data_IF_343523406692
#
_entry.id   IF_343523406692
#
_cell.length_a   1.000
_cell.length_b   1.000
_cell.length_c   1.000
_cell.angle_alpha   90.00
_cell.angle_beta   90.00
_cell.angle_gamma   90.00
#
_symmetry.space_group_name_H-M   'P 1'
#
loop_
_entity.id
_entity.type
_entity.pdbx_description
1 polymer ?
#
# COMPACT_ATOMS: atom_id res chain seq x y z
N UNK A 1 -29.48 -9.98 29.98
CA UNK A 1 -29.26 -9.17 28.44
C UNK A 1 -27.88 -9.27 27.93
N UNK A 2 -28.36 -10.46 26.74
CA UNK A 2 -27.46 -10.99 26.00
C UNK A 2 -26.32 -9.29 24.99
N UNK A 3 -25.16 -9.43 25.69
CA UNK A 3 -24.38 -8.57 24.44
C UNK A 3 -23.83 -9.32 23.21
N UNK A 4 -24.66 -8.12 22.11
CA UNK A 4 -24.58 -8.65 20.56
C UNK A 4 -23.04 -7.90 20.61
N UNK A 5 -22.04 -9.30 20.57
CA UNK A 5 -21.05 -8.62 19.95
C UNK A 5 -21.21 -7.97 18.41
N UNK A 6 -21.09 -6.26 18.55
CA UNK A 6 -21.16 -5.85 17.75
C UNK A 6 -20.63 -5.95 15.66
N UNK A 7 -20.57 -6.92 15.16
CA UNK A 7 -19.63 -7.72 13.95
C UNK A 7 -19.55 -6.01 13.27
N UNK A 8 -17.84 -5.62 13.06
CA UNK A 8 -17.96 -4.23 12.02
C UNK A 8 -17.83 -4.64 10.73
N UNK A 9 -18.16 -4.20 9.53
CA UNK A 9 -17.57 -5.14 8.37
C UNK A 9 -16.45 -3.40 7.85
N UNK A 10 -15.62 -4.11 7.32
CA UNK A 10 -14.73 -2.59 7.11
C UNK A 10 -14.29 -2.63 5.85
N UNK A 11 -14.11 -1.82 4.81
CA UNK A 11 -13.99 -1.67 3.13
C UNK A 11 -12.90 -0.81 2.63
N UNK A 12 -11.76 -1.59 2.29
CA UNK A 12 -10.46 -0.52 1.94
C UNK A 12 -10.10 -0.50 0.71
N UNK A 13 -10.16 0.87 0.13
CA UNK A 13 -10.01 1.18 -1.15
C UNK A 13 -8.18 1.58 -1.72
N UNK A 14 -7.61 1.33 -2.13
CA UNK A 14 -6.21 1.19 -2.05
C UNK A 14 -5.13 1.33 -0.91
N UNK A 15 -5.21 0.30 0.04
CA UNK A 15 -5.28 0.01 1.30
C UNK A 15 -5.60 1.34 2.84
N UNK A 16 -6.65 2.05 2.06
CA UNK A 16 -7.11 3.21 2.86
C UNK A 16 -8.78 2.82 2.67
N UNK A 17 -9.41 2.83 4.62
CA UNK A 17 -10.28 3.08 5.22
C UNK A 17 -11.44 3.26 4.44
N UNK A 18 -12.83 3.22 3.35
CA UNK A 18 -13.48 3.93 2.80
C UNK A 18 -14.92 3.69 3.38
N UNK A 19 -15.09 2.58 4.05
CA UNK A 19 -16.26 2.33 5.08
C UNK A 19 -15.89 1.60 6.16
N UNK A 20 -16.60 1.91 7.51
CA UNK A 20 -16.62 1.35 8.27
C UNK A 20 -18.48 1.29 9.21
N UNK A 21 -18.78 0.03 9.11
CA UNK A 21 -20.40 0.00 8.95
C UNK A 21 -20.55 -0.64 10.63
N UNK A 22 -20.77 -0.48 11.75
CA UNK A 22 -21.22 -0.97 13.00
C UNK A 22 -22.45 -1.29 12.83
N UNK A 23 -22.92 -2.63 13.71
CA UNK A 23 -23.89 -2.98 14.10
C UNK A 23 -24.94 -3.41 12.82
N UNK A 24 -24.53 -4.14 12.14
CA UNK A 24 -24.91 -5.32 10.90
C UNK A 24 -25.82 -6.17 11.34
N UNK A 25 -26.77 -5.90 12.16
CA UNK A 25 -27.93 -6.83 12.18
C UNK A 25 -28.35 -7.61 11.01
N UNK A 26 -27.92 -9.45 10.85
CA UNK A 26 -27.86 -10.47 10.41
C UNK A 26 -26.52 -11.32 10.29
N UNK A 27 -25.53 -10.96 11.22
CA UNK A 27 -24.42 -11.79 11.04
C UNK A 27 -24.19 -12.41 12.16
N UNK A 28 -24.93 -12.27 13.49
CA UNK A 28 -25.03 -13.01 14.95
C UNK A 28 -25.89 -14.67 14.46
N UNK A 29 -24.83 -15.63 14.91
CA UNK A 29 -24.98 -17.02 14.49
C UNK A 29 -24.60 -17.80 13.96
N UNK A 30 -23.90 -18.05 14.10
CA UNK A 30 -22.75 -19.44 12.64
C UNK A 30 -24.18 -20.63 12.22
N UNK A 31 -24.72 -19.69 11.01
CA UNK A 31 -26.41 -20.84 11.32
C UNK A 31 -27.12 -20.12 9.82
N UNK A 32 -26.46 -19.53 8.88
CA UNK A 32 -26.78 -18.97 7.99
C UNK A 32 -26.15 -20.34 7.00
N UNK A 33 -26.97 -21.30 6.65
CA UNK A 33 -26.71 -22.55 5.33
C UNK A 33 -27.05 -21.35 4.29
N UNK A 34 -25.55 -21.12 3.74
CA UNK A 34 -25.68 -20.45 2.38
C UNK A 34 -26.26 -22.53 1.78
N UNK A 35 -27.09 -22.31 0.71
CA UNK A 35 -27.19 -23.33 0.23
C UNK A 35 -26.70 -23.62 -0.54
N UNK A 36 -25.75 -24.28 -0.81
CA UNK A 36 -24.91 -25.21 -1.76
C UNK A 36 -24.77 -24.67 -2.94
N UNK A 37 -24.64 -23.34 -3.27
CA UNK A 37 -24.00 -22.69 -4.14
C UNK A 37 -22.58 -22.34 -4.48
N UNK A 38 -22.37 -22.32 -4.87
CA UNK A 38 -20.65 -21.97 -5.31
C UNK A 38 -20.20 -20.70 -4.93
N UNK A 39 -19.17 -20.16 -4.67
CA UNK A 39 -18.77 -18.54 -4.49
C UNK A 39 -18.66 -18.40 -6.21
N UNK A 40 -19.74 -17.15 -6.46
CA UNK A 40 -19.52 -16.67 -7.80
C UNK A 40 -18.47 -15.51 -7.70
N UNK A 41 -17.82 -15.44 -8.40
CA UNK A 41 -17.26 -14.16 -8.96
C UNK A 41 -17.26 -13.39 -9.78
N UNK A 42 -17.43 -11.81 -10.02
CA UNK A 42 -17.72 -11.31 -11.59
C UNK A 42 -18.82 -11.32 -11.49
N UNK A 43 -19.98 -11.89 -10.70
CA UNK A 43 -21.55 -11.50 -11.33
C UNK A 43 -22.37 -11.73 -9.58
N UNK A 44 -23.67 -11.60 -9.45
CA UNK A 44 -24.07 -11.29 -8.60
C UNK A 44 -25.22 -12.96 -8.72
N UNK A 45 -24.86 -13.65 -7.37
CA UNK A 45 -25.41 -15.08 -7.53
C UNK A 45 -26.78 -15.48 -8.12
N UNK A 46 -27.29 -14.82 -8.15
CA UNK A 46 -28.55 -14.95 -9.30
C UNK A 46 -28.46 -14.74 -10.99
N UNK A 47 -26.86 -14.74 -10.99
CA UNK A 47 -26.71 -14.38 -12.30
C UNK A 47 -26.82 -12.96 -13.10
N UNK A 48 -27.20 -12.08 -12.03
CA UNK A 48 -27.56 -10.47 -12.37
C UNK A 48 -26.11 -10.03 -11.86
N UNK A 49 -26.27 -8.67 -12.68
CA UNK A 49 -25.39 -7.47 -12.05
C UNK A 49 -23.23 -8.14 -12.56
N UNK A 50 -23.13 -8.19 -13.89
CA UNK A 50 -22.21 -8.45 -14.20
C UNK A 50 -21.16 -7.32 -13.59
N UNK A 51 -19.91 -7.72 -13.26
CA UNK A 51 -19.00 -7.16 -13.03
C UNK A 51 -18.20 -6.53 -14.69
N UNK A 52 -17.88 -5.36 -15.46
CA UNK A 52 -17.61 -5.35 -16.37
C UNK A 52 -16.16 -4.26 -16.48
N UNK A 53 -15.18 -5.21 -16.22
CA UNK A 53 -14.01 -4.89 -15.77
C UNK A 53 -12.79 -6.52 -16.35
N UNK A 54 -11.26 -5.99 -15.62
CA UNK A 54 -10.37 -7.26 -15.32
C UNK A 54 -10.46 -7.15 -13.55
N UNK A 55 -10.19 -8.51 -13.63
CA UNK A 55 -9.90 -9.19 -11.90
C UNK A 55 -8.52 -9.73 -12.14
N UNK A 56 -7.89 -9.98 -10.78
CA UNK A 56 -6.62 -10.30 -10.63
C UNK A 56 -6.54 -10.53 -9.34
N UNK A 57 -5.38 -11.41 -9.02
CA UNK A 57 -5.29 -11.56 -7.28
C UNK A 57 -6.32 -11.43 -6.03
N UNK A 58 -7.25 -12.84 -6.36
CA UNK A 58 -8.28 -12.90 -5.48
C UNK A 58 -8.46 -13.89 -4.46
N UNK A 59 -8.39 -13.39 -2.90
CA UNK A 59 -7.89 -14.23 -2.16
C UNK A 59 -8.97 -13.85 -0.75
N UNK A 60 -9.22 -15.17 -0.42
CA UNK A 60 -10.49 -15.05 0.46
C UNK A 60 -9.41 -16.03 1.97
N UNK A 61 -9.54 -14.78 3.05
CA UNK A 61 -9.35 -15.41 4.86
C UNK A 61 -10.39 -15.53 5.35
N UNK A 62 -10.50 -16.81 6.24
CA UNK A 62 -11.27 -16.87 7.55
C UNK A 62 -11.03 -15.98 8.71
N UNK A 63 -10.37 -15.05 8.61
CA UNK A 63 -9.61 -13.69 9.29
C UNK A 63 -9.87 -12.72 8.79
N UNK A 64 -10.46 -11.36 10.38
CA UNK A 64 -10.43 -10.67 9.94
C UNK A 64 -8.48 -9.87 9.26
N UNK A 65 -8.45 -9.46 8.52
CA UNK A 65 -7.22 -8.84 8.31
C UNK A 65 -7.26 -7.68 9.06
N UNK A 66 -6.16 -7.19 9.62
CA UNK A 66 -5.88 -6.05 10.13
C UNK A 66 -5.68 -4.97 8.71
N UNK A 67 -6.05 -3.19 9.33
CA UNK A 67 -4.76 -2.58 7.72
C UNK A 67 -3.40 -2.67 7.18
N UNK A 68 -2.82 -2.94 8.43
CA UNK A 68 -1.28 -3.07 7.73
C UNK A 68 -1.12 -4.57 7.25
N UNK A 69 -1.99 -5.57 7.68
CA UNK A 69 -2.33 -7.22 6.46
C UNK A 69 -2.64 -6.48 5.70
N UNK A 70 -3.58 -5.78 5.51
CA UNK A 70 -3.91 -5.74 3.92
C UNK A 70 -3.29 -5.00 2.94
N UNK A 71 -2.57 -3.89 3.80
CA UNK A 71 -1.68 -2.96 2.68
C UNK A 71 -0.76 -3.33 2.35
N UNK A 72 0.13 -4.46 2.85
CA UNK A 72 0.83 -5.62 3.18
C UNK A 72 0.39 -6.49 2.09
N UNK A 73 -0.49 -6.78 2.06
CA UNK A 73 -0.93 -8.03 1.17
C UNK A 73 -1.40 -7.07 -0.36
N UNK A 74 -1.63 -6.37 -0.55
CA UNK A 74 -1.97 -5.48 -1.81
C UNK A 74 -0.69 -5.31 -2.68
N UNK A 75 0.84 -5.41 -2.00
CA UNK A 75 1.95 -5.51 -2.82
C UNK A 75 2.18 -6.75 -3.09
N UNK A 76 1.87 -8.19 -2.22
CA UNK A 76 2.90 -9.23 -2.31
C UNK A 76 2.07 -10.55 -2.28
N UNK A 77 2.37 -11.55 -2.85
CA UNK A 77 1.20 -13.27 -2.70
C UNK A 77 1.03 -13.64 -1.28
N UNK A 78 -0.05 -13.81 -1.20
CA UNK A 78 -0.50 -14.24 0.75
C UNK A 78 0.09 -15.70 0.30
N UNK A 79 0.64 -15.75 2.05
CA UNK A 79 1.94 -16.79 2.39
C UNK A 79 0.75 -18.05 2.20
N UNK A 80 1.24 -19.34 1.73
CA UNK A 80 0.16 -20.34 0.75
C UNK A 80 -0.40 -21.29 2.36
N UNK A 81 0.52 -21.27 3.34
CA UNK A 81 0.60 -22.24 4.31
C UNK A 81 0.03 -21.00 5.60
N UNK A 82 -0.27 -20.27 5.49
CA UNK A 82 -1.47 -19.23 6.14
C UNK A 82 -2.56 -20.24 6.60
N UNK A 83 -2.79 -20.74 7.73
CA UNK A 83 -3.78 -21.63 7.55
C UNK A 83 -5.36 -21.15 7.85
N UNK A 84 -5.46 -19.43 7.68
CA UNK A 84 -6.27 -18.53 7.07
C UNK A 84 -6.55 -18.16 5.88
N UNK A 85 -6.04 -18.49 5.13
CA UNK A 85 -6.21 -18.44 3.57
C UNK A 85 -7.13 -19.61 3.27
N UNK A 86 -8.36 -18.70 2.47
CA UNK A 86 -9.50 -20.27 1.99
C UNK A 86 -9.54 -20.36 0.96
N UNK A 87 -9.14 -19.27 0.28
CA UNK A 87 -9.00 -19.60 -1.35
C UNK A 87 -7.73 -18.69 -1.94
N UNK A 88 -7.45 -18.97 -3.06
CA UNK A 88 -6.73 -17.59 -3.65
C UNK A 88 -6.34 -18.22 -5.04
N UNK A 89 -6.79 -17.10 -6.15
CA UNK A 89 -6.88 -17.09 -7.18
C UNK A 89 -5.81 -15.90 -7.46
N UNK A 90 -4.68 -16.27 -8.10
CA UNK A 90 -3.47 -15.48 -8.94
C UNK A 90 -4.18 -15.01 -10.77
N UNK A 91 -5.14 -15.71 -11.25
CA UNK A 91 -5.15 -15.73 -12.35
C UNK A 91 -3.79 -15.64 -13.14
N UNK A 92 -3.04 -16.27 -12.79
CA UNK A 92 -1.85 -16.36 -13.92
C UNK A 92 -1.79 -17.52 -15.24
N UNK A 93 -2.82 -18.49 -14.84
CA UNK A 93 -2.73 -19.71 -16.03
C UNK A 93 -2.99 -19.21 -17.20
N UNK A 94 -3.23 -17.98 -17.72
CA UNK A 94 -2.99 -17.57 -18.86
C UNK A 94 -4.16 -18.06 -20.18
N UNK A 95 -4.64 -19.33 -20.27
CA UNK A 95 -5.27 -20.16 -20.61
C UNK A 95 -6.28 -21.35 -19.84
N UNK A 96 -7.34 -21.61 -20.87
CA UNK A 96 -8.30 -22.78 -20.96
C UNK A 96 -9.38 -22.03 -19.60
N UNK A 97 -9.82 -22.96 -19.38
CA UNK A 97 -11.07 -22.84 -18.19
C UNK A 97 -11.08 -22.83 -17.01
N UNK A 98 -9.97 -22.85 -16.34
CA UNK A 98 -9.51 -23.26 -14.85
C UNK A 98 -8.97 -22.35 -14.36
N UNK A 99 -9.13 -21.82 -13.60
CA UNK A 99 -8.68 -21.02 -11.80
C UNK A 99 -8.18 -21.63 -11.26
N UNK A 100 -7.15 -22.00 -11.04
CA UNK A 100 -6.45 -23.16 -10.21
C UNK A 100 -6.44 -22.28 -8.68
N UNK A 101 -7.08 -22.94 -7.39
CA UNK A 101 -6.71 -22.47 -6.19
C UNK A 101 -5.40 -22.77 -5.46
N UNK A 102 -4.31 -21.52 -5.37
CA UNK A 102 -3.21 -21.66 -5.22
C UNK A 102 -3.14 -21.98 -3.60
N UNK A 103 -3.96 -21.89 -2.75
CA UNK A 103 -4.20 -22.07 -1.16
C UNK A 103 -3.90 -23.21 -1.09
N UNK A 104 -3.80 -24.23 -2.22
CA UNK A 104 -4.07 -26.01 -1.55
C UNK A 104 -5.03 -26.31 -0.75
N UNK A 105 -6.32 -25.49 -1.18
CA UNK A 105 -7.97 -26.29 -0.48
C UNK A 105 -8.45 -27.27 -1.06
N UNK A 106 -7.96 -26.68 -2.80
CA UNK A 106 -8.69 -27.68 -3.89
C UNK A 106 -9.90 -26.61 -4.46
N UNK A 107 -10.03 -25.63 -4.14
CA UNK A 107 -11.32 -24.21 -4.77
C UNK A 107 -10.82 -24.26 -5.92
N UNK A 108 -10.91 -25.00 -6.82
CA UNK A 108 -10.05 -24.35 -8.84
C UNK A 108 -11.46 -24.11 -9.01
N UNK A 109 -11.51 -22.72 -9.46
CA UNK A 109 -12.79 -21.80 -10.26
C UNK A 109 -13.11 -22.28 -12.09
N UNK A 110 -13.99 -22.42 -12.04
CA UNK A 110 -14.50 -22.12 -13.36
C UNK A 110 -14.67 -21.35 -14.11
N UNK A 111 -13.93 -20.67 -15.45
CA UNK A 111 -14.56 -19.48 -16.14
C UNK A 111 -15.59 -19.86 -16.41
N UNK A 112 -16.80 -19.20 -16.25
CA UNK A 112 -18.23 -18.78 -16.56
C UNK A 112 -19.05 -20.01 -16.02
N UNK A 113 -19.95 -21.17 -16.55
CA UNK A 113 -20.60 -21.71 -15.89
C UNK A 113 -19.97 -23.58 -15.92
N UNK A 114 -19.83 -23.60 -17.09
CA UNK A 114 -19.06 -24.89 -17.43
C UNK A 114 -17.61 -25.14 -17.60
N UNK A 115 -16.91 -26.27 -18.07
CA UNK A 115 -15.85 -26.31 -18.99
C UNK A 115 -15.60 -26.48 -20.18
N UNK A 116 -16.91 -26.33 -20.35
CA UNK A 116 -16.97 -25.62 -22.47
C UNK A 116 -16.21 -24.62 -22.26
N UNK A 117 -15.94 -24.26 -23.35
CA UNK A 117 -15.87 -22.28 -23.65
C UNK A 117 -16.96 -22.16 -24.89
N UNK A 118 -17.36 -20.90 -24.17
CA UNK A 118 -18.61 -20.22 -24.30
C UNK A 118 -18.19 -18.95 -24.77
N UNK A 119 -18.77 -18.15 -25.78
CA UNK A 119 -18.30 -16.68 -25.88
C UNK A 119 -18.68 -15.79 -25.08
N UNK A 120 -19.69 -16.27 -24.14
CA UNK A 120 -19.66 -15.36 -22.88
C UNK A 120 -19.00 -15.37 -21.50
N UNK A 121 -17.87 -16.26 -21.29
CA UNK A 121 -16.95 -16.48 -20.76
C UNK A 121 -16.29 -14.96 -20.40
N UNK A 122 -15.33 -15.31 -19.35
CA UNK A 122 -14.73 -14.69 -19.28
C UNK A 122 -13.33 -15.02 -19.90
N UNK A 123 -12.62 -13.69 -20.06
CA UNK A 123 -11.47 -14.01 -21.16
C UNK A 123 -9.54 -13.81 -20.27
N UNK A 124 -9.23 -14.48 -20.55
CA UNK A 124 -7.68 -14.32 -19.78
C UNK A 124 -7.67 -12.94 -20.98
N UNK A 125 -6.67 -12.21 -19.82
CA UNK A 125 -5.67 -10.93 -20.61
C UNK A 125 -4.29 -10.93 -19.48
N UNK A 126 -3.27 -10.67 -20.38
CA UNK A 126 -2.24 -10.04 -19.86
C UNK A 126 -2.77 -9.15 -18.85
N UNK A 127 -2.18 -9.23 -17.36
CA UNK A 127 -2.10 -8.30 -16.30
C UNK A 127 -1.20 -7.02 -16.56
N UNK A 128 -1.61 -5.87 -16.85
CA UNK A 128 -0.80 -4.49 -16.86
C UNK A 128 -0.70 -3.58 -15.34
N UNK A 129 -1.38 -4.81 -14.29
CA UNK A 129 -1.10 -4.24 -12.65
C UNK A 129 -0.18 -4.70 -12.40
N UNK A 130 1.25 -4.15 -11.62
CA UNK A 130 2.48 -4.27 -11.48
C UNK A 130 1.84 -4.85 -9.96
N UNK A 131 1.20 -6.00 -9.36
CA UNK A 131 1.06 -6.87 -8.84
C UNK A 131 1.73 -8.34 -9.30
N UNK A 132 2.64 -7.92 -10.05
CA UNK A 132 2.85 -9.28 -11.36
C UNK A 132 4.96 -9.37 -11.24
N UNK A 133 5.43 -8.80 -10.19
CA UNK A 133 6.57 -9.36 -10.13
C UNK A 133 7.41 -10.41 -9.11
N UNK A 134 7.15 -11.54 -9.64
CA UNK A 134 7.71 -12.64 -8.74
C UNK A 134 9.14 -13.38 -9.64
N UNK A 135 9.37 -12.58 -10.48
CA UNK A 135 11.13 -12.47 -10.91
C UNK A 135 12.22 -12.11 -9.42
N UNK A 136 13.09 -12.77 -9.16
CA UNK A 136 13.84 -12.22 -8.41
C UNK A 136 14.57 -10.46 -8.70
N UNK A 137 14.33 -10.58 -10.26
CA UNK A 137 14.40 -9.90 -10.91
C UNK A 137 13.70 -8.34 -10.71
N UNK A 138 12.54 -8.19 -10.97
CA UNK A 138 11.53 -7.95 -9.91
C UNK A 138 11.19 -7.03 -8.92
N UNK A 139 11.07 -8.22 -7.95
CA UNK A 139 11.38 -8.27 -6.46
C UNK A 139 12.37 -6.84 -6.04
N UNK A 140 13.99 -7.40 -6.71
CA UNK A 140 14.91 -6.25 -6.34
C UNK A 140 14.23 -5.20 -7.14
N UNK A 141 14.15 -4.73 -8.22
CA UNK A 141 13.87 -3.77 -8.81
C UNK A 141 12.60 -3.05 -8.06
N UNK A 142 11.38 -3.61 -7.75
CA UNK A 142 10.91 -2.49 -6.85
C UNK A 142 11.51 -1.81 -6.01
N UNK A 143 12.21 -3.10 -5.12
CA UNK A 143 12.51 -2.48 -3.28
C UNK A 143 13.43 -1.54 -3.87
N UNK A 144 14.49 -1.83 -4.84
CA UNK A 144 15.58 -0.66 -5.45
C UNK A 144 14.62 0.75 -5.30
N UNK A 145 13.73 0.91 -6.22
CA UNK A 145 12.40 1.87 -6.37
C UNK A 145 12.22 2.38 -5.60
N UNK A 146 11.75 1.66 -4.98
CA UNK A 146 11.05 1.60 -3.19
C UNK A 146 12.02 2.69 -2.50
N UNK A 147 13.04 1.94 -2.68
CA UNK A 147 13.95 3.04 -0.78
C UNK A 147 14.54 4.01 -1.87
N UNK A 148 14.58 4.05 -3.12
CA UNK A 148 14.87 5.45 -3.49
C UNK A 148 14.18 6.34 -3.77
N UNK A 149 12.77 6.06 -4.37
CA UNK A 149 11.50 7.33 -3.84
C UNK A 149 11.86 7.56 -2.67
N UNK A 150 11.46 6.72 -1.31
CA UNK A 150 11.71 7.08 -0.07
C UNK A 150 12.94 8.13 0.78
N UNK A 151 13.83 7.90 -0.16
CA UNK A 151 15.13 8.69 0.15
C UNK A 151 14.88 10.32 -0.62
N UNK A 152 14.55 10.48 -1.76
CA UNK A 152 14.27 11.79 -2.44
C UNK A 152 13.47 12.27 -1.82
N UNK A 153 12.02 11.71 -1.29
CA UNK A 153 10.97 12.26 -0.40
C UNK A 153 12.07 12.91 0.88
N UNK A 154 12.41 12.15 1.44
CA UNK A 154 12.95 12.80 2.51
C UNK A 154 13.98 14.05 2.03
N UNK A 155 14.76 13.95 1.26
CA UNK A 155 15.30 14.68 1.05
C UNK A 155 14.83 16.54 0.27
N UNK A 156 13.47 15.88 -0.29
CA UNK A 156 12.57 17.10 -0.17
C UNK A 156 12.04 17.74 0.77
N UNK A 157 11.79 17.15 1.30
CA UNK A 157 11.11 17.13 3.31
C UNK A 157 11.99 18.55 3.95
N UNK A 158 13.45 17.90 3.88
CA UNK A 158 14.67 18.59 4.58
C UNK A 158 15.07 19.31 3.73
N UNK A 159 15.26 19.78 2.69
CA UNK A 159 15.03 20.77 2.00
C UNK A 159 13.91 22.37 2.33
N UNK A 160 12.95 21.41 2.34
CA UNK A 160 11.85 22.75 2.94
C UNK A 160 12.44 23.04 4.18
N UNK A 161 12.43 22.22 5.12
CA UNK A 161 13.02 22.07 6.71
C UNK A 161 14.07 23.56 6.38
N UNK A 162 14.94 23.09 5.82
CA UNK A 162 16.35 23.90 5.67
C UNK A 162 15.61 25.18 5.49
N UNK A 163 14.82 25.19 4.58
CA UNK A 163 14.44 26.76 3.62
C UNK A 163 13.48 27.37 4.79
N UNK A 164 12.84 26.90 5.79
CA UNK A 164 11.76 27.61 6.74
C UNK A 164 12.64 28.23 7.93
N UNK A 165 13.87 27.15 8.39
CA UNK A 165 14.61 27.60 8.79
C UNK A 165 15.77 29.08 8.66
N UNK A 166 16.04 28.93 7.50
CA UNK A 166 16.74 30.47 6.89
C UNK A 166 15.68 31.82 6.73
N UNK A 167 14.86 31.67 6.53
CA UNK A 167 13.49 32.18 6.70
C UNK A 167 13.56 33.11 7.97
N UNK A 168 13.45 32.33 8.96
CA UNK A 168 13.72 32.74 10.12
C UNK A 168 14.74 33.53 10.82
N UNK A 169 16.05 32.76 9.96
CA UNK A 169 17.37 33.39 10.38
C UNK A 169 17.21 34.71 9.76
N UNK A 170 16.76 34.85 9.07
CA UNK A 170 16.47 36.14 8.18
C UNK A 170 15.50 37.26 8.50
N UNK A 171 14.67 36.70 8.99
CA UNK A 171 13.46 37.69 10.19
C UNK A 171 13.76 37.38 10.99
N UNK A 172 14.51 37.39 12.05
CA UNK A 172 15.23 37.50 12.88
C UNK A 172 16.37 38.74 12.60
N UNK A 173 17.25 38.74 12.01
CA UNK A 173 17.87 39.71 11.57
C UNK A 173 16.76 41.46 10.83
N UNK A 174 15.97 41.32 10.43
CA UNK A 174 15.22 42.58 10.09
C UNK A 174 14.51 42.52 11.31
N UNK A 175 14.05 41.74 12.19
CA UNK A 175 13.28 42.38 13.38
C UNK A 175 13.98 42.83 14.48
N UNK A 176 15.34 42.68 14.39
CA UNK A 176 16.40 42.45 15.84
C UNK A 176 17.09 43.99 14.82
N UNK A 177 17.61 44.75 13.75
CA UNK A 177 17.54 45.55 13.06
C UNK A 177 17.05 46.40 14.43
N UNK A 178 15.77 46.73 14.15
CA UNK A 178 15.58 47.86 14.50
C UNK A 178 14.92 47.79 16.48
N UNK A 179 15.22 47.23 17.20
CA UNK A 179 15.67 46.98 18.01
C UNK A 179 14.57 47.78 19.65
N UNK A 180 13.53 46.90 19.14
CA UNK A 180 12.21 47.51 20.51
C UNK A 180 11.55 46.31 20.59
N UNK A 181 12.37 44.99 20.88
CA UNK A 181 11.49 43.76 21.61
C UNK A 181 12.00 43.46 22.95
N UNK A 182 10.96 44.42 23.98
CA UNK A 182 11.35 45.29 25.21
C UNK A 182 11.33 43.76 25.98
N UNK A 183 11.94 42.95 25.73
CA UNK A 183 12.62 41.87 26.83
C UNK A 183 13.64 40.86 26.58
N UNK A 184 13.91 40.92 25.25
CA UNK A 184 15.12 39.53 24.88
C UNK A 184 16.82 40.57 24.54
N UNK A 185 17.54 40.49 25.48
CA UNK A 185 18.95 40.91 25.03
C UNK A 185 19.62 40.75 23.57
N UNK A 186 19.98 41.04 22.98
CA UNK A 186 20.79 41.09 21.76
C UNK A 186 21.76 39.96 21.84
N UNK A 187 22.19 39.52 22.80
CA UNK A 187 23.39 38.17 23.49
C UNK A 187 22.35 37.24 22.99
N UNK A 188 21.03 37.17 23.22
CA UNK A 188 20.03 35.64 23.68
C UNK A 188 19.68 35.29 22.30
N UNK A 189 19.55 36.72 21.30
CA UNK A 189 18.67 36.22 19.52
C UNK A 189 20.27 35.81 18.98
N UNK A 190 21.80 36.27 18.80
CA UNK A 190 22.72 36.32 18.96
C UNK A 190 23.30 34.47 18.97
N UNK A 191 22.52 34.03 20.17
CA UNK A 191 23.02 32.88 20.55
C UNK A 191 22.06 32.03 20.00
N UNK A 192 20.46 32.10 19.90
CA UNK A 192 19.65 31.28 19.17
C UNK A 192 19.69 31.33 17.78
N UNK A 193 20.26 32.47 17.51
CA UNK A 193 20.90 32.54 15.49
C UNK A 193 21.72 31.01 15.74
N UNK A 194 22.36 31.32 16.26
CA UNK A 194 24.00 30.90 16.42
C UNK A 194 23.40 29.08 16.53
N UNK A 195 22.71 28.86 17.13
CA UNK A 195 21.87 27.46 17.31
C UNK A 195 21.06 27.34 16.56
N UNK A 196 20.04 27.68 15.36
CA UNK A 196 19.63 27.37 14.40
C UNK A 196 20.69 27.12 13.37
N UNK A 197 21.51 28.35 13.43
CA UNK A 197 22.62 28.28 11.90
C UNK A 197 23.51 26.97 12.17
N UNK A 198 23.30 26.12 13.89
CA UNK A 198 24.03 25.06 13.93
C UNK A 198 23.16 23.84 13.35
N UNK A 199 22.16 23.78 13.47
CA UNK A 199 21.20 22.76 13.30
C UNK A 199 20.66 22.73 11.72
N UNK A 200 21.23 24.27 11.08
CA UNK A 200 20.99 23.88 9.27
C UNK A 200 22.24 23.24 9.32
N UNK A 201 23.28 23.63 9.32
CA UNK A 201 24.39 22.90 9.19
C UNK A 201 24.68 21.41 9.29
N UNK A 202 23.97 21.15 10.29
CA UNK A 202 24.04 19.35 10.56
C UNK A 202 22.57 18.51 9.48
N UNK A 203 21.92 19.48 9.08
CA UNK A 203 20.72 19.17 8.39
C UNK A 203 21.47 19.34 6.96
N UNK A 204 22.28 19.88 6.24
CA UNK A 204 22.35 20.23 5.09
C UNK A 204 24.06 18.72 5.12
N UNK A 205 24.72 18.37 6.26
CA UNK A 205 25.31 17.73 6.30
C UNK A 205 24.84 16.15 5.67
N UNK A 206 23.53 15.96 6.57
CA UNK A 206 22.62 14.94 6.30
C UNK A 206 21.96 14.50 5.26
N UNK A 207 21.80 16.17 4.69
CA UNK A 207 21.21 15.98 3.03
C UNK A 207 22.40 15.07 1.96
N UNK A 208 23.45 15.80 2.38
CA UNK A 208 24.74 15.49 2.02
C UNK A 208 24.57 14.02 1.72
N UNK A 209 24.65 13.53 2.63
CA UNK A 209 24.64 11.82 2.82
C UNK A 209 24.03 10.91 2.34
N UNK A 210 22.29 11.54 2.68
CA UNK A 210 21.62 10.88 1.52
C UNK A 210 21.51 11.26 0.14
N UNK A 211 21.88 12.00 -0.32
CA UNK A 211 22.34 12.28 -1.84
C UNK A 211 23.44 11.37 -2.34
N UNK A 212 23.99 11.24 -1.36
CA UNK A 212 25.43 10.30 -1.76
C UNK A 212 24.81 8.57 -1.61
N UNK A 213 23.68 8.51 -1.24
CA UNK A 213 23.23 6.86 -0.52
C UNK A 213 22.35 7.02 -1.96
N UNK A 214 21.55 7.97 -2.44
CA UNK A 214 21.13 7.77 -3.76
C UNK A 214 22.04 7.12 -4.81
N UNK A 215 23.12 8.34 -5.07
CA UNK A 215 23.79 8.29 -6.39
C UNK A 215 24.11 6.70 -6.06
N UNK A 216 24.35 5.75 -5.43
CA UNK A 216 24.43 4.82 -4.72
C UNK A 216 23.77 3.76 -5.26
N UNK A 217 22.36 3.92 -4.79
CA UNK A 217 21.12 3.31 -5.52
C UNK A 217 21.35 3.39 -6.98
N UNK A 218 21.21 4.62 -7.72
CA UNK A 218 21.37 5.17 -8.76
C UNK A 218 22.26 3.59 -9.60
N UNK A 219 23.06 3.99 -9.19
CA UNK A 219 24.74 2.97 -10.09
C UNK A 219 23.86 1.72 -9.84
N UNK A 220 23.49 1.21 -8.67
CA UNK A 220 22.93 -0.02 -8.54
C UNK A 220 21.75 -0.43 -9.31
N UNK A 221 21.16 0.57 -9.85
CA UNK A 221 19.88 -0.03 -10.62
C UNK A 221 20.09 0.39 -12.38
N UNK A 222 21.18 1.16 -12.72
CA UNK A 222 22.32 0.93 -13.55
C UNK A 222 22.73 -0.23 -14.15
N UNK A 223 23.76 -0.54 -12.91
CA UNK A 223 24.81 -1.69 -12.61
C UNK A 223 23.51 -2.84 -13.59
N UNK A 224 22.28 -3.03 -12.95
CA UNK A 224 21.23 -4.13 -12.98
C UNK A 224 20.26 -4.37 -14.48
N UNK A 225 20.57 -3.05 -14.99
CA UNK A 225 19.85 -2.57 -16.15
C UNK A 225 18.27 -2.00 -15.56
N UNK A 226 17.93 -1.85 -14.41
CA UNK A 226 16.42 -0.82 -14.03
C UNK A 226 16.50 0.51 -14.83
N UNK A 227 15.35 0.76 -15.48
CA UNK A 227 14.82 1.76 -15.95
C UNK A 227 14.30 3.44 -14.60
#
# INVERSE_FOLDING_TARGET
>A
MRNHIMSTRQVYYNGTEKSNRNGISGYTEPGWSFSGTDIIIGKQGDGSRHYKGLMDDIRIFNKALSVEETQALMHRRPDVDDPNLVGYWDFDEGQGQIAYDKSGNGNDGVLGGSLDIEDSDPVWVESDAPVGICTLEGIVERNLTDVWNAKVSILEQLYEAIAQEQALVDYMDEKFADRDLAETSKGDVAKAKQKIMGAIRQEEQSGTAVDQSIDKIDDAMDTLGIE
#
